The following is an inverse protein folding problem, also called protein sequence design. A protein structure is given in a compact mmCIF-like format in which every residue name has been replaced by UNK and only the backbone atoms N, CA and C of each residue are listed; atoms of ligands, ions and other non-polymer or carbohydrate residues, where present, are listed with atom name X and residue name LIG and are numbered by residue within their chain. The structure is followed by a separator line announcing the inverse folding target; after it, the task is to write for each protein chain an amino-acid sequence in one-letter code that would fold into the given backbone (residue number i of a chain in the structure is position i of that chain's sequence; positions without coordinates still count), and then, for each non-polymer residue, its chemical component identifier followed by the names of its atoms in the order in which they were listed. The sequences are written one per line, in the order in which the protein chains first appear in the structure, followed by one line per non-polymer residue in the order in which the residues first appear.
data_IF_859863078956
#
_entry.id   IF_859863078956
#
_cell.length_a   1.000
_cell.length_b   1.000
_cell.length_c   1.000
_cell.angle_alpha   90.00
_cell.angle_beta   90.00
_cell.angle_gamma   90.00
#
_symmetry.space_group_name_H-M   'P 1'
#
loop_
_entity.id
_entity.type
_entity.pdbx_description
1 polymer ?
#
# COMPACT_ATOMS: atom_id res chain seq x y z
N UNK A 1 -1.94 13.36 15.16
CA UNK A 1 -1.60 14.48 15.56
C UNK A 1 -0.45 15.80 15.54
N UNK A 2 0.18 16.88 15.50
CA UNK A 2 0.87 17.79 15.08
C UNK A 2 1.69 18.11 16.39
N UNK A 3 2.89 18.89 16.11
CA UNK A 3 3.82 19.61 17.00
C UNK A 3 4.94 20.46 15.82
N UNK A 4 4.93 21.89 16.34
CA UNK A 4 5.38 22.68 15.46
C UNK A 4 6.90 22.64 16.07
N UNK A 5 7.89 23.54 14.87
CA UNK A 5 9.47 23.51 15.53
C UNK A 5 9.76 25.24 14.98
N UNK A 6 10.57 25.55 15.61
CA UNK A 6 11.32 26.97 14.79
C UNK A 6 10.38 28.26 14.57
N UNK A 7 9.23 28.39 15.41
CA UNK A 7 7.86 28.76 15.10
C UNK A 7 7.60 28.66 13.64
N UNK A 8 7.54 28.04 12.90
CA UNK A 8 6.78 27.18 12.28
C UNK A 8 4.96 27.36 12.24
N UNK A 9 4.09 27.72 11.20
CA UNK A 9 2.44 27.85 11.79
C UNK A 9 2.29 26.59 11.62
N UNK A 10 0.97 25.98 11.93
CA UNK A 10 0.29 24.53 11.95
C UNK A 10 0.13 24.72 10.67
N UNK A 11 -0.89 25.71 9.85
CA UNK A 11 -1.54 25.32 8.47
C UNK A 11 -0.45 25.31 7.70
N UNK A 12 0.96 26.42 7.94
CA UNK A 12 1.72 26.46 6.73
C UNK A 12 2.41 24.81 6.46
N UNK A 13 3.19 24.43 7.60
CA UNK A 13 3.60 22.84 7.49
C UNK A 13 2.45 21.92 6.82
N UNK A 14 1.27 22.07 7.43
CA UNK A 14 0.36 20.61 7.25
C UNK A 14 0.60 21.19 5.53
N UNK A 15 0.03 22.26 4.70
CA UNK A 15 -0.24 22.39 3.18
C UNK A 15 0.80 22.00 2.72
N UNK A 16 2.44 22.11 3.18
CA UNK A 16 3.84 21.80 3.07
C UNK A 16 3.55 20.35 2.82
N UNK A 17 3.28 19.71 3.66
CA UNK A 17 3.35 18.20 4.04
C UNK A 17 2.61 17.73 3.02
N UNK A 18 1.32 18.12 2.74
CA UNK A 18 0.38 17.67 1.80
C UNK A 18 0.89 17.39 0.56
N UNK A 19 0.89 18.83 0.42
CA UNK A 19 1.61 19.12 -1.35
C UNK A 19 2.66 18.00 -1.57
N UNK A 20 3.26 17.72 -0.94
CA UNK A 20 4.41 16.68 -0.95
C UNK A 20 3.89 15.61 -1.31
N UNK A 21 3.14 14.68 -0.18
CA UNK A 21 2.48 13.37 0.18
C UNK A 21 1.31 13.38 -0.98
N UNK A 22 0.53 14.01 -1.14
CA UNK A 22 -0.57 13.91 -2.09
C UNK A 22 -0.16 13.08 -3.56
N UNK A 23 0.94 14.12 -4.14
CA UNK A 23 1.67 13.62 -4.86
C UNK A 23 1.64 11.89 -5.26
N UNK A 24 2.50 11.53 -3.87
CA UNK A 24 3.00 9.85 -3.36
C UNK A 24 1.64 9.10 -3.54
N UNK A 25 0.46 9.04 -3.80
CA UNK A 25 -0.58 8.39 -3.67
C UNK A 25 -0.58 6.78 -2.97
N UNK A 26 0.12 7.31 -1.75
CA UNK A 26 0.54 6.65 -0.78
C UNK A 26 -1.02 6.53 0.74
N UNK A 27 -0.64 5.47 1.10
CA UNK A 27 -1.55 5.47 2.26
C UNK A 27 -1.82 7.24 3.42
N UNK A 28 -0.91 8.06 3.43
CA UNK A 28 -0.06 8.95 3.70
C UNK A 28 -1.04 9.95 3.12
N UNK A 29 -1.42 10.01 2.26
CA UNK A 29 -1.84 10.90 1.39
C UNK A 29 -3.78 11.24 1.69
N UNK A 30 -4.77 9.96 1.86
CA UNK A 30 -5.41 10.12 2.12
C UNK A 30 -6.03 11.19 3.51
N UNK A 31 -4.70 10.23 4.39
CA UNK A 31 -5.29 10.97 6.31
C UNK A 31 -4.94 12.72 5.61
N UNK A 32 -3.97 13.13 4.73
CA UNK A 32 -3.94 14.30 4.85
C UNK A 32 -4.98 15.27 3.66
N UNK A 33 -5.46 14.68 2.99
CA UNK A 33 -6.58 14.94 1.89
C UNK A 33 -7.91 15.13 2.67
N UNK A 34 -7.77 13.95 4.15
CA UNK A 34 -8.84 14.00 4.66
C UNK A 34 -8.64 15.85 6.11
N UNK A 35 -7.61 16.03 5.97
CA UNK A 35 -6.97 17.31 6.94
C UNK A 35 -7.46 18.64 5.84
N UNK A 36 -7.01 18.66 4.60
CA UNK A 36 -7.23 19.54 3.78
C UNK A 36 -8.24 19.90 3.11
N UNK A 37 -9.65 19.09 3.81
CA UNK A 37 -10.57 19.47 2.21
C UNK A 37 -11.30 20.62 2.46
N UNK A 38 -11.48 21.10 1.15
CA UNK A 38 -11.77 22.34 0.72
C UNK A 38 -10.50 23.40 0.61
N UNK A 39 -9.75 22.82 0.81
CA UNK A 39 -7.79 23.77 0.68
C UNK A 39 -6.99 23.14 -0.34
N UNK A 40 -7.91 22.36 -1.26
CA UNK A 40 -6.57 21.96 -2.23
C UNK A 40 -6.29 22.59 -3.52
N UNK A 41 -7.25 23.98 -3.84
CA UNK A 41 -6.80 25.23 -4.67
C UNK A 41 -5.46 25.96 -3.88
N UNK A 42 -4.84 25.86 -2.42
CA UNK A 42 -3.83 26.71 -2.19
C UNK A 42 -2.95 26.24 -1.97
N UNK A 43 -2.62 24.53 -2.12
CA UNK A 43 -1.42 23.69 -1.89
C UNK A 43 -0.35 24.25 -2.95
N UNK A 44 0.66 24.60 -2.00
CA UNK A 44 2.03 25.14 -2.62
C UNK A 44 2.33 24.27 -4.09
N UNK A 45 2.72 24.54 -5.44
CA UNK A 45 3.37 24.26 -6.04
C UNK A 45 4.81 22.70 -5.91
N UNK A 46 4.84 21.64 -6.40
CA UNK A 46 5.88 20.76 -5.93
C UNK A 46 6.80 20.33 -6.87
N UNK A 47 8.29 20.96 -6.78
CA UNK A 47 8.83 20.24 -7.76
C UNK A 47 9.69 19.49 -7.67
N UNK A 48 10.84 18.77 -8.35
CA UNK A 48 11.85 17.60 -8.09
C UNK A 48 11.56 16.57 -6.84
N UNK A 49 10.17 15.70 -6.86
CA UNK A 49 10.25 15.04 -6.32
C UNK A 49 11.17 13.83 -6.11
N UNK A 50 11.44 13.70 -5.57
CA UNK A 50 12.63 12.41 -5.02
C UNK A 50 12.02 11.51 -3.94
N UNK A 51 11.47 10.13 -4.40
CA UNK A 51 11.24 8.92 -3.30
C UNK A 51 12.83 8.27 -3.05
N UNK A 52 12.93 8.81 -1.27
CA UNK A 52 14.09 7.65 -0.54
C UNK A 52 13.30 6.44 -0.20
N UNK A 53 13.51 5.36 -0.80
CA UNK A 53 13.40 4.10 -0.11
C UNK A 53 13.42 3.73 1.43
N UNK A 54 12.14 3.50 1.86
CA UNK A 54 11.74 3.60 3.39
C UNK A 54 12.76 4.65 4.36
N UNK A 55 12.90 6.10 3.81
CA UNK A 55 13.09 7.20 4.59
C UNK A 55 11.71 8.16 4.05
N UNK A 56 11.33 8.74 2.83
CA UNK A 56 10.42 9.21 3.00
C UNK A 56 10.96 10.14 1.15
N UNK A 57 10.19 11.66 1.29
CA UNK A 57 10.16 11.97 0.04
C UNK A 57 10.73 13.34 0.12
N UNK A 58 11.70 13.76 -0.39
CA UNK A 58 12.62 14.72 -1.14
C UNK A 58 11.86 15.81 -2.31
N UNK A 59 11.55 16.87 -1.74
CA UNK A 59 10.92 17.90 -3.12
C UNK A 59 11.44 19.27 -2.57
N UNK A 60 11.01 20.35 -3.77
CA UNK A 60 11.15 21.56 -3.93
C UNK A 60 9.97 22.59 -3.56
N UNK A 61 9.92 23.26 -2.70
CA UNK A 61 8.43 24.44 -3.05
C UNK A 61 9.09 25.42 -2.40
N UNK A 62 9.07 26.71 -3.41
CA UNK A 62 9.64 27.93 -3.40
C UNK A 62 11.13 28.51 -3.41
N UNK A 63 11.73 27.17 -4.59
CA UNK A 63 13.10 26.98 -4.03
C UNK A 63 13.35 26.79 -2.45
N UNK A 64 12.97 26.07 -2.20
CA UNK A 64 13.56 25.45 -0.76
C UNK A 64 13.48 24.24 -1.01
N UNK A 65 14.31 23.46 -0.12
CA UNK A 65 13.91 21.93 -0.32
C UNK A 65 13.26 21.84 0.90
N UNK A 66 12.77 20.83 0.95
CA UNK A 66 11.60 20.10 1.87
C UNK A 66 11.90 18.66 2.05
N UNK A 67 11.65 18.46 2.83
CA UNK A 67 12.04 16.80 3.59
C UNK A 67 10.47 16.05 3.87
N UNK A 68 10.15 15.10 3.84
CA UNK A 68 8.95 14.48 4.51
C UNK A 68 9.06 13.13 4.77
N UNK A 69 8.94 12.68 5.79
CA UNK A 69 9.99 11.41 6.18
C UNK A 69 10.35 10.67 7.56
N UNK A 70 10.96 10.32 7.77
CA UNK A 70 11.25 9.13 9.07
C UNK A 70 12.21 10.34 9.36
N UNK A 71 12.83 9.89 10.90
CA UNK A 71 13.77 10.44 10.99
C UNK A 71 15.20 10.38 10.78
N UNK A 72 15.31 9.03 10.14
CA UNK A 72 16.15 8.95 8.97
C UNK A 72 16.50 9.13 7.64
N UNK A 73 15.60 9.68 7.29
CA UNK A 73 15.05 10.59 6.12
C UNK A 73 16.31 12.10 6.50
N UNK A 74 15.91 12.79 7.45
CA UNK A 74 16.61 13.87 8.34
C UNK A 74 17.84 13.92 8.21
N UNK A 75 18.47 12.73 9.06
CA UNK A 75 19.70 12.79 10.03
C UNK A 75 20.75 12.44 8.20
N UNK A 76 19.66 12.27 7.05
CA UNK A 76 20.23 11.48 6.14
C UNK A 76 21.17 12.96 4.99
N UNK A 77 20.01 13.93 5.20
CA UNK A 77 20.48 14.99 4.69
C UNK A 77 20.72 16.14 6.07
N UNK A 78 21.35 15.81 6.66
CA UNK A 78 22.06 16.99 7.77
C UNK A 78 21.56 17.70 8.39
N UNK A 79 20.11 17.34 8.78
CA UNK A 79 19.12 18.15 9.38
C UNK A 79 19.06 17.84 10.70
N UNK A 80 19.22 18.50 11.53
CA UNK A 80 19.07 18.42 13.43
C UNK A 80 17.85 17.47 13.87
N UNK A 81 18.34 16.53 14.27
CA UNK A 81 16.43 16.31 14.67
C UNK A 81 16.51 15.74 16.08
N UNK A 82 15.64 16.04 17.00
CA UNK A 82 15.17 15.93 18.08
C UNK A 82 15.88 14.52 18.54
N UNK A 83 15.94 14.13 20.13
CA UNK A 83 16.21 13.18 20.84
C UNK A 83 15.48 11.74 20.79
N UNK A 84 16.07 10.70 20.78
CA UNK A 84 15.14 9.59 20.24
C UNK A 84 14.15 9.10 21.36
N UNK A 85 14.51 9.45 22.63
CA UNK A 85 14.15 9.51 23.57
C UNK A 85 12.28 10.48 23.48
N UNK A 86 12.54 11.62 22.78
CA UNK A 86 11.41 12.36 23.02
C UNK A 86 10.79 11.71 21.77
N UNK A 87 10.60 10.97 20.39
CA UNK A 87 9.84 10.55 19.82
C UNK A 87 9.31 9.74 20.22
N UNK A 88 9.92 8.38 20.66
CA UNK A 88 9.77 7.31 21.66
C UNK A 88 8.43 7.71 22.18
N UNK A 89 8.21 8.76 22.68
CA UNK A 89 7.01 9.08 23.55
C UNK A 89 5.66 9.40 22.30
N UNK A 90 5.56 9.41 21.66
CA UNK A 90 4.70 9.27 20.53
C UNK A 90 4.69 7.98 19.48
N UNK A 91 5.79 7.62 19.08
CA UNK A 91 5.42 6.36 18.62
C UNK A 91 5.34 4.87 19.26
N UNK A 92 4.51 5.27 20.14
CA UNK A 92 3.58 4.23 21.13
C UNK A 92 2.50 3.33 20.59
N UNK A 93 2.11 2.73 20.56
CA UNK A 93 0.71 1.95 20.56
C UNK A 93 0.76 1.94 18.69
N UNK A 94 1.54 1.39 17.90
CA UNK A 94 1.65 1.29 16.70
C UNK A 94 1.52 2.63 15.76
N UNK A 95 1.94 3.87 16.29
CA UNK A 95 2.12 4.93 15.77
C UNK A 95 3.35 5.45 15.23
N UNK A 96 3.84 5.66 14.28
CA UNK A 96 4.37 6.16 13.83
C UNK A 96 5.02 7.94 13.48
N UNK A 97 6.07 8.48 13.44
CA UNK A 97 6.35 9.56 13.48
C UNK A 97 7.11 10.17 12.39
N UNK A 98 6.37 11.19 11.69
CA UNK A 98 6.21 11.46 10.13
C UNK A 98 7.15 12.95 10.58
N UNK A 99 8.25 13.85 9.48
CA UNK A 99 8.48 14.51 10.19
C UNK A 99 8.68 15.53 8.83
N UNK A 100 8.70 16.87 8.77
CA UNK A 100 8.78 17.78 8.03
C UNK A 100 9.95 18.78 8.36
N UNK A 101 10.98 18.62 7.29
CA UNK A 101 11.79 19.89 7.55
C UNK A 101 11.91 20.71 5.95
N UNK A 102 12.69 21.73 6.44
CA UNK A 102 12.39 22.80 5.11
C UNK A 102 13.77 23.51 5.51
N UNK A 103 14.42 23.77 4.37
CA UNK A 103 15.53 24.62 4.11
C UNK A 103 17.11 23.92 4.87
N UNK A 104 16.86 22.86 5.56
CA UNK A 104 18.02 21.91 6.93
C UNK A 104 17.60 22.41 8.14
N UNK A 105 15.85 22.74 8.26
CA UNK A 105 15.42 22.90 9.46
C UNK A 105 14.50 21.97 10.03
N UNK A 106 14.10 21.63 10.82
CA UNK A 106 12.90 20.64 11.50
C UNK A 106 11.90 21.94 11.77
N UNK A 107 11.00 21.30 11.17
CA UNK A 107 9.50 22.32 11.02
C UNK A 107 8.29 21.79 11.57
N UNK A 108 8.30 20.40 11.62
CA UNK A 108 6.91 19.58 12.12
C UNK A 108 6.94 18.17 12.67
N UNK A 109 6.47 17.78 13.12
CA UNK A 109 6.40 16.62 13.74
C UNK A 109 5.17 15.98 13.90
N UNK A 110 4.70 15.10 12.39
CA UNK A 110 3.35 14.51 12.94
C UNK A 110 3.07 13.12 13.52
N UNK A 111 1.87 13.12 14.50
CA UNK A 111 1.76 11.47 14.54
C UNK A 111 0.95 10.80 14.06
N UNK A 112 1.32 10.14 13.17
CA UNK A 112 0.39 9.38 12.34
C UNK A 112 -0.19 7.93 12.90
N UNK A 113 -1.24 7.29 12.47
CA UNK A 113 -1.47 5.60 12.63
C UNK A 113 -2.26 4.99 12.02
N UNK A 114 -2.14 3.90 11.39
CA UNK A 114 -2.45 3.00 10.22
C UNK A 114 -3.51 2.14 11.34
N UNK A 115 -4.69 1.62 10.39
CA UNK A 115 -5.77 0.33 10.47
C UNK A 115 -5.79 -0.37 9.19
N UNK A 116 -5.99 -1.13 9.62
CA UNK A 116 -6.43 -2.37 8.75
C UNK A 116 -7.41 -2.00 7.73
N UNK A 117 -8.42 -2.37 6.86
CA UNK A 117 -9.44 -2.07 7.04
C UNK A 117 -10.70 -4.06 6.65
N UNK A 118 -11.20 -3.69 7.69
CA UNK A 118 -11.73 -5.20 7.87
C UNK A 118 -11.99 -6.26 6.90
N UNK A 119 -12.66 -5.55 5.79
CA UNK A 119 -12.90 -5.98 4.66
C UNK A 119 -11.50 -6.33 3.82
N UNK A 120 -10.58 -5.57 3.77
CA UNK A 120 -9.44 -6.17 2.66
C UNK A 120 -8.62 -7.06 3.77
N UNK A 121 -8.48 -7.25 4.99
CA UNK A 121 -7.83 -7.74 5.51
C UNK A 121 -8.48 -9.15 5.72
N UNK A 122 -10.06 -9.02 5.27
CA UNK A 122 -10.68 -10.92 5.54
C UNK A 122 -9.91 -11.01 3.90
N UNK A 123 -9.90 -10.12 3.50
CA UNK A 123 -9.71 -10.98 1.37
C UNK A 123 -8.09 -11.21 1.19
N UNK A 124 -7.74 -10.78 1.96
CA UNK A 124 -5.93 -10.92 2.00
C UNK A 124 -6.15 -12.06 2.96
N UNK A 125 -6.16 -12.47 3.94
CA UNK A 125 -6.17 -13.86 4.53
C UNK A 125 -6.84 -15.04 3.46
N UNK A 126 -8.17 -14.45 2.88
CA UNK A 126 -8.47 -15.48 1.83
C UNK A 126 -7.74 -16.04 0.82
N UNK A 127 -6.92 -14.97 0.01
CA UNK A 127 -6.17 -14.94 -0.91
C UNK A 127 -5.00 -15.88 -0.26
N UNK A 128 -4.09 -15.64 0.82
CA UNK A 128 -3.27 -15.76 0.78
C UNK A 128 -3.22 -17.53 0.92
N UNK A 129 -4.34 -18.12 1.04
CA UNK A 129 -4.53 -19.68 1.07
C UNK A 129 -4.06 -19.88 -0.45
N UNK A 130 -4.43 -19.48 -1.58
CA UNK A 130 -4.02 -19.93 -3.03
C UNK A 130 -2.78 -19.41 -3.11
N UNK A 131 -1.77 -19.33 -1.91
CA UNK A 131 -0.54 -19.46 -2.47
C UNK A 131 0.25 -18.65 -3.74
N UNK A 132 -0.51 -17.57 -3.69
CA UNK A 132 -0.35 -16.24 -4.30
C UNK A 132 0.64 -15.51 -2.88
N UNK A 133 1.56 -14.72 -4.11
CA UNK A 133 2.14 -13.76 -3.63
C UNK A 133 1.71 -12.09 -3.85
N UNK A 134 1.95 -11.44 -3.06
CA UNK A 134 1.56 -9.96 -3.36
C UNK A 134 2.69 -8.63 -3.34
N UNK A 135 2.88 -8.25 -4.47
CA UNK A 135 3.77 -7.31 -4.49
C UNK A 135 3.01 -6.15 -4.30
N UNK A 136 3.70 -5.10 -3.72
CA UNK A 136 3.15 -3.97 -3.09
C UNK A 136 4.27 -2.76 -3.64
N UNK A 137 3.62 -1.64 -4.48
CA UNK A 137 4.87 -0.55 -4.16
C UNK A 137 3.77 0.80 -3.68
N UNK A 138 4.90 1.47 -2.73
CA UNK A 138 4.40 2.69 -1.58
C UNK A 138 5.39 3.49 -1.69
N UNK A 139 5.20 4.83 -1.78
CA UNK A 139 5.94 6.36 -1.77
C UNK A 139 5.90 6.54 0.05
N UNK A 140 4.95 5.57 1.00
CA UNK A 140 4.90 5.72 2.59
C UNK A 140 6.01 5.21 2.78
N UNK A 141 6.91 5.76 3.69
CA UNK A 141 7.97 5.13 4.50
C UNK A 141 7.91 4.17 5.47
N UNK A 142 6.76 4.01 6.26
CA UNK A 142 6.27 3.60 7.02
C UNK A 142 5.35 1.51 6.69
N UNK A 143 5.32 1.69 5.44
CA UNK A 143 5.11 0.77 4.66
C UNK A 143 6.04 0.05 4.36
N UNK A 144 6.57 -1.24 4.81
CA UNK A 144 7.59 -2.23 4.53
C UNK A 144 6.61 -3.91 4.82
N UNK A 145 7.37 -4.44 4.39
CA UNK A 145 7.01 -5.99 4.60
C UNK A 145 6.22 -6.05 6.05
N UNK A 146 7.65 -6.18 7.05
CA UNK A 146 6.85 -6.39 8.22
C UNK A 146 5.61 -5.68 9.03
N UNK A 147 5.17 -4.56 8.27
CA UNK A 147 4.67 -3.10 9.25
C UNK A 147 2.80 -3.91 8.01
N UNK A 148 2.79 -4.18 7.22
CA UNK A 148 1.79 -5.02 6.83
C UNK A 148 1.54 -6.31 7.24
N UNK A 149 2.59 -7.60 7.31
CA UNK A 149 2.28 -8.24 7.64
C UNK A 149 1.69 -8.20 9.36
N UNK A 150 1.70 -7.55 9.84
CA UNK A 150 1.63 -6.92 11.30
C UNK A 150 0.33 -6.70 10.97
N UNK A 151 0.19 -5.35 10.54
CA UNK A 151 -1.54 -4.80 10.36
C UNK A 151 -2.58 -5.60 9.94
N UNK A 152 -2.49 -6.19 9.09
CA UNK A 152 -3.23 -7.14 8.41
C UNK A 152 -2.96 -9.06 9.39
N UNK A 153 -2.27 -9.11 10.01
CA UNK A 153 -1.84 -10.18 10.58
C UNK A 153 -1.95 -11.35 9.71
N UNK A 154 -1.05 -11.52 8.87
CA UNK A 154 -1.21 -12.03 7.66
C UNK A 154 0.61 -12.78 7.68
N UNK A 155 1.12 -14.14 7.05
CA UNK A 155 2.45 -14.49 7.11
C UNK A 155 3.15 -13.65 6.54
N UNK A 156 4.51 -13.57 7.14
CA UNK A 156 5.41 -13.10 6.59
C UNK A 156 6.00 -13.59 4.91
N UNK A 157 6.55 -12.82 4.41
CA UNK A 157 6.80 -13.12 2.85
C UNK A 157 5.47 -13.09 2.31
N UNK A 158 4.00 -13.32 2.70
CA UNK A 158 3.09 -13.11 1.64
C UNK A 158 2.77 -11.80 0.73
N UNK A 159 3.01 -10.57 1.28
CA UNK A 159 3.19 -9.52 1.05
C UNK A 159 4.61 -8.79 0.53
N UNK A 160 5.31 -8.51 -0.34
CA UNK A 160 6.33 -7.93 -0.53
C UNK A 160 6.05 -6.67 -0.88
N UNK A 161 6.70 -5.61 -0.06
CA UNK A 161 6.77 -4.05 -0.69
C UNK A 161 8.25 -4.25 -1.70
N UNK A 162 7.73 -3.36 -2.66
CA UNK A 162 9.07 -3.30 -3.48
C UNK A 162 10.17 -2.02 -3.53
N UNK A 163 11.44 -2.27 -3.46
CA UNK A 163 12.08 -0.93 -3.21
C UNK A 163 11.81 0.04 -4.75
N UNK A 164 12.63 1.00 -5.03
CA UNK A 164 12.73 1.86 -5.87
C UNK A 164 13.35 1.01 -7.06
N UNK A 165 14.49 0.40 -7.11
CA UNK A 165 14.87 -0.26 -8.09
C UNK A 165 13.91 -1.23 -8.22
N UNK A 166 13.82 -2.22 -7.83
CA UNK A 166 12.47 -3.27 -8.13
C UNK A 166 10.88 -2.61 -9.31
N UNK A 167 10.84 -1.33 -8.13
CA UNK A 167 9.72 -0.45 -8.78
C UNK A 167 9.98 0.04 -10.70
N UNK A 168 11.11 0.60 -10.50
CA UNK A 168 11.36 0.37 -12.13
C UNK A 168 11.16 -0.74 -12.93
N UNK A 169 12.14 -1.40 -12.06
CA UNK A 169 12.09 -2.83 -13.36
C UNK A 169 10.00 -3.23 -13.45
N UNK A 170 9.62 -3.45 -12.28
CA UNK A 170 8.22 -3.43 -12.34
C UNK A 170 7.69 -2.12 -13.44
N UNK A 171 7.88 -1.36 -13.41
CA UNK A 171 7.42 -0.21 -14.21
C UNK A 171 7.68 -0.54 -15.82
N UNK A 172 8.69 -0.81 -16.19
CA UNK A 172 9.21 -1.59 -17.53
C UNK A 172 8.19 -2.53 -17.74
N UNK A 173 8.39 -3.20 -17.24
CA UNK A 173 7.72 -4.92 -17.71
C UNK A 173 6.04 -4.24 -17.83
N UNK A 174 5.57 -3.88 -16.73
CA UNK A 174 4.15 -2.88 -16.92
C UNK A 174 3.42 -2.66 -17.69
N UNK A 175 4.21 -1.59 -18.60
CA UNK A 175 4.28 -1.62 -19.66
C UNK A 175 4.41 -1.94 -21.12
N UNK A 176 4.92 -3.20 -21.03
CA UNK A 176 4.70 -4.17 -22.19
C UNK A 176 3.30 -4.57 -22.38
N UNK A 177 2.69 -4.38 -23.53
CA UNK A 177 1.45 -4.83 -23.58
C UNK A 177 1.57 -6.37 -23.97
N UNK A 178 0.94 -7.35 -22.77
CA UNK A 178 0.53 -7.97 -23.31
C UNK A 178 -0.55 -8.84 -24.71
N UNK A 179 -0.04 -9.44 -24.91
CA UNK A 179 -0.59 -10.16 -25.95
C UNK A 179 -1.73 -10.77 -25.74
N UNK A 180 -2.83 -10.60 -26.38
CA UNK A 180 -4.28 -11.03 -26.32
C UNK A 180 -4.69 -11.79 -24.33
N UNK A 181 -4.10 -11.11 -23.66
CA UNK A 181 -5.20 -11.94 -22.95
C UNK A 181 -6.42 -12.43 -22.56
N UNK A 182 -7.07 -13.67 -22.46
CA UNK A 182 -8.25 -14.17 -22.52
C UNK A 182 -8.82 -13.98 -21.23
N UNK A 183 -8.45 -13.60 -20.44
CA UNK A 183 -8.98 -12.77 -18.62
C UNK A 183 -8.60 -11.97 -18.59
N UNK A 184 -9.50 -10.82 -17.91
CA UNK A 184 -9.82 -9.54 -17.73
C UNK A 184 -9.88 -9.22 -16.44
N UNK A 185 -9.45 -8.59 -15.36
CA UNK A 185 -10.20 -8.44 -14.16
C UNK A 185 -10.06 -7.02 -14.02
N UNK A 186 -11.31 -6.38 -13.84
CA UNK A 186 -11.47 -4.99 -13.66
C UNK A 186 -12.35 -4.80 -11.98
N UNK A 187 -11.59 -3.95 -11.83
CA UNK A 187 -12.10 -3.39 -10.35
C UNK A 187 -11.89 -1.92 -10.56
N UNK A 188 -12.21 -0.96 -9.45
CA UNK A 188 -12.46 0.02 -8.90
C UNK A 188 -11.23 1.27 -8.53
N UNK A 189 -10.37 0.24 -9.12
CA UNK A 189 -8.88 1.40 -8.65
C UNK A 189 -8.39 1.03 -7.38
N UNK A 190 -9.23 0.57 -6.47
CA UNK A 190 -9.21 0.71 -4.83
C UNK A 190 -8.24 -0.76 -4.39
N UNK A 191 -7.35 -0.60 -3.95
CA UNK A 191 -6.79 -2.01 -2.95
C UNK A 191 -7.74 -3.00 -2.93
N UNK A 192 -8.79 -3.32 -1.86
CA UNK A 192 -9.94 -3.48 -1.39
C UNK A 192 -10.14 -4.29 -3.10
N UNK A 193 -11.23 -3.56 -3.72
CA UNK A 193 -11.75 -3.81 -5.05
C UNK A 193 -10.77 -4.94 -6.05
N UNK A 194 -9.58 -4.69 -5.74
CA UNK A 194 -8.19 -5.37 -6.49
C UNK A 194 -8.47 -6.76 -5.78
N UNK A 195 -8.43 -6.76 -4.87
CA UNK A 195 -7.61 -8.24 -3.98
C UNK A 195 -9.20 -8.88 -3.93
N UNK A 196 -10.35 -7.96 -3.68
CA UNK A 196 -11.57 -8.85 -3.79
C UNK A 196 -12.08 -9.15 -5.43
N UNK A 197 -12.03 -8.93 -6.16
CA UNK A 197 -11.64 -9.54 -7.54
C UNK A 197 -11.05 -10.84 -7.88
N UNK A 198 -9.75 -10.70 -7.72
CA UNK A 198 -8.52 -11.35 -7.47
C UNK A 198 -9.09 -12.99 -6.36
N UNK A 199 -9.87 -12.65 -5.29
CA UNK A 199 -10.27 -13.47 -4.42
C UNK A 199 -11.66 -14.11 -5.37
N UNK A 200 -11.98 -13.92 -5.87
CA UNK A 200 -13.70 -14.09 -6.63
C UNK A 200 -13.33 -15.24 -8.01
N UNK A 201 -12.34 -14.76 -8.40
CA UNK A 201 -11.77 -15.39 -9.61
C UNK A 201 -11.58 -16.50 -9.06
N UNK A 202 -10.47 -16.97 -8.45
CA UNK A 202 -9.77 -18.13 -7.10
C UNK A 202 -11.32 -18.82 -6.76
N UNK A 203 -12.45 -18.33 -6.53
CA UNK A 203 -13.35 -18.86 -5.77
C UNK A 203 -14.34 -19.89 -7.03
N UNK A 204 -14.04 -18.95 -8.29
CA UNK A 204 -14.72 -19.58 -9.73
C UNK A 204 -14.07 -20.71 -10.34
N UNK A 205 -12.54 -20.26 -10.18
CA UNK A 205 -11.94 -21.49 -10.33
C UNK A 205 -11.74 -22.82 -9.48
N UNK A 206 -12.00 -22.81 -8.34
CA UNK A 206 -11.90 -23.86 -7.63
C UNK A 206 -13.38 -24.79 -7.34
N UNK A 207 -14.53 -23.82 -7.64
CA UNK A 207 -15.46 -24.13 -8.26
C UNK A 207 -15.91 -25.24 -9.52
N UNK A 208 -15.08 -24.69 -10.69
CA UNK A 208 -15.04 -24.90 -11.44
C UNK A 208 -14.73 -26.56 -11.24
N UNK A 209 -13.18 -26.07 -11.09
CA UNK A 209 -13.08 -27.67 -10.48
C UNK A 209 -13.65 -28.85 -10.21
N UNK A 210 -14.15 -28.26 -9.12
CA UNK A 210 -14.94 -29.06 -8.05
C UNK A 210 -16.28 -29.74 -9.51
N UNK A 211 -17.24 -28.89 -9.89
CA UNK A 211 -18.08 -29.49 -10.88
C UNK A 211 -17.71 -29.95 -11.67
N UNK A 212 -16.26 -29.84 -12.41
CA UNK A 212 -15.82 -30.93 -13.15
C UNK A 212 -15.16 -32.22 -12.48
N UNK A 213 -14.70 -32.50 -11.59
CA UNK A 213 -14.68 -33.81 -10.69
C UNK A 213 -16.27 -34.65 -10.60
N UNK A 214 -17.29 -33.27 -10.19
CA UNK A 214 -19.00 -34.49 -9.90
C UNK A 214 -19.26 -34.76 -11.40
N UNK A 215 -19.01 -33.52 -12.08
CA UNK A 215 -19.55 -34.39 -13.44
C UNK A 215 -18.89 -35.45 -14.09
N UNK A 216 -17.77 -35.99 -13.81
CA UNK A 216 -16.86 -36.41 -14.43
C UNK A 216 -16.95 -38.33 -13.33
N UNK A 217 -17.17 -38.29 -11.88
CA UNK A 217 -17.78 -39.23 -10.99
C UNK A 217 -18.94 -39.50 -12.02
N UNK A 218 -20.44 -38.37 -11.79
CA UNK A 218 -21.61 -38.75 -12.72
C UNK A 218 -21.68 -39.46 -13.67
N UNK A 219 -21.02 -38.92 -14.64
CA UNK A 219 -20.67 -39.56 -15.85
C UNK A 219 -19.88 -41.47 -15.70
N UNK A 220 -18.86 -41.44 -14.82
CA UNK A 220 -18.69 -43.08 -14.61
C UNK A 220 -19.89 -43.92 -14.20
N UNK A 221 -20.54 -43.65 -12.75
CA UNK A 221 -21.39 -43.80 -12.48
C UNK A 221 -22.87 -44.10 -13.54
N UNK A 222 -22.79 -43.02 -14.38
CA UNK A 222 -24.52 -43.30 -15.36
C UNK A 222 -23.78 -44.55 -15.91
N UNK A 223 -22.24 -44.18 -16.69
CA UNK A 223 -22.01 -45.73 -17.68
C UNK A 223 -21.93 -46.70 -17.06
N UNK A 224 -21.50 -47.12 -15.78
CA UNK A 224 -21.78 -48.21 -14.85
C UNK A 224 -22.76 -48.52 -15.04
N UNK A 225 -23.98 -47.71 -14.37
CA UNK A 225 -25.49 -48.47 -14.53
C UNK A 225 -26.17 -48.89 -15.82
N UNK A 226 -25.78 -48.42 -17.06
CA UNK A 226 -25.83 -48.59 -18.23
C UNK A 226 -25.41 -50.02 -18.62
N UNK A 227 -24.25 -49.90 -18.13
CA UNK A 227 -23.09 -51.14 -18.75
C UNK A 227 -24.05 -52.60 -18.14
N UNK A 228 -24.52 -51.80 -17.20
CA UNK A 228 -24.73 -53.12 -16.13
C UNK A 228 -26.43 -53.25 -16.45
N UNK A 229 -27.52 -52.54 -17.13
CA UNK A 229 -28.50 -52.92 -16.86
C UNK A 229 -28.47 -53.75 -18.80
N UNK A 230 -27.19 -53.03 -19.31
CA UNK A 230 -27.30 -53.79 -20.71
C UNK A 230 -26.84 -55.73 -20.55
N UNK A 231 -26.26 -55.79 -19.52
CA UNK A 231 -25.69 -56.80 -19.41
C UNK A 231 -26.32 -58.26 -18.12
N UNK A 232 -27.69 -57.33 -17.68
CA UNK A 232 -28.84 -58.17 -17.06
C UNK A 232 -30.11 -58.31 -18.12
N UNK A 233 -29.78 -57.38 -19.27
CA UNK A 233 -31.81 -57.87 -19.66
C UNK A 233 -31.49 -58.58 -21.17
#
# INVERSE_FOLDING_TARGET
GIKTFNGAKADDVILKTASVIINTKSPLASAFDDVIIGKQAILPEVDDIVYEDRLGTSAWIYRKKILVGTRDLLVHHGVPVLKEEYERKYARKGRRVLYLAEAGKLMAMFVVSYSAEPQLKKSLKKLEKSGMTILVRSADPFINDESIAELFEIPDGYIRVMNSSNGRAFEKYSNLFAEKSPAYIVHNGSALGFVSAVSAAEDLQETRKLIGVLTSFGSAIGLGVVGLLAFTG
#
